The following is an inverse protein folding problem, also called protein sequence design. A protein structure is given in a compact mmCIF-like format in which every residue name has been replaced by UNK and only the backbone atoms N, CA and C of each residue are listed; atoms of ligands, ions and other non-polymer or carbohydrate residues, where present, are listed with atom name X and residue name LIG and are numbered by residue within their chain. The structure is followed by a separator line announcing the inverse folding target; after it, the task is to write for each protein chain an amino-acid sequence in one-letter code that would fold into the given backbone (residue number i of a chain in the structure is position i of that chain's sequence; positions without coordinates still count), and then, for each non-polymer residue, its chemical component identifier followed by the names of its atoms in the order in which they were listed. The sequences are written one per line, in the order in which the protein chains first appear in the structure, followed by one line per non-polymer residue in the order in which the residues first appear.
data_IF_093275962326
#
_entry.id   IF_093275962326
#
_cell.length_a   1.000
_cell.length_b   1.000
_cell.length_c   1.000
_cell.angle_alpha   90.00
_cell.angle_beta   90.00
_cell.angle_gamma   90.00
#
_symmetry.space_group_name_H-M   'P 1'
#
loop_
_entity.id
_entity.type
_entity.pdbx_description
1 polymer ?
#
# COMPACT_ATOMS: atom_id res chain seq x y z
N UNK A 1 8.40 -10.45 5.32
CA UNK A 1 8.29 -10.20 3.85
C UNK A 1 7.57 -11.10 3.46
N UNK A 2 6.42 -10.02 2.47
CA UNK A 2 5.57 -10.85 1.43
C UNK A 2 5.69 -10.26 0.10
N UNK A 3 5.39 -11.64 -0.70
CA UNK A 3 5.65 -11.81 -2.15
C UNK A 3 4.50 -11.69 -2.69
N UNK A 4 3.79 -11.04 -3.76
CA UNK A 4 2.59 -11.33 -4.48
C UNK A 4 2.43 -11.11 -6.21
N UNK A 5 2.04 -12.36 -6.57
CA UNK A 5 1.88 -12.26 -8.19
C UNK A 5 0.65 -12.09 -8.66
N UNK A 6 0.52 -11.50 -9.55
CA UNK A 6 -0.71 -11.80 -9.91
C UNK A 6 -0.94 -13.17 -10.93
N UNK A 7 -1.83 -14.12 -10.48
CA UNK A 7 -2.10 -15.11 -11.00
C UNK A 7 -3.04 -14.85 -11.55
N UNK A 8 -3.71 -16.12 -13.14
CA UNK A 8 -4.23 -16.02 -13.94
C UNK A 8 -5.87 -15.07 -13.62
N UNK A 9 -6.47 -14.46 -14.03
CA UNK A 9 -7.69 -13.66 -14.15
C UNK A 9 -7.76 -13.04 -12.37
N UNK A 10 -6.70 -13.46 -11.53
CA UNK A 10 -6.79 -12.51 -10.29
C UNK A 10 -7.04 -11.12 -10.07
N UNK A 11 -7.78 -11.00 -9.48
CA UNK A 11 -8.14 -9.33 -9.48
C UNK A 11 -7.42 -8.69 -8.42
N UNK A 12 -7.06 -9.09 -7.32
CA UNK A 12 -7.14 -9.24 -5.97
C UNK A 12 -6.15 -10.30 -5.55
N UNK A 13 -5.33 -10.35 -4.49
CA UNK A 13 -4.93 -10.99 -3.41
C UNK A 13 -4.74 -10.64 -1.83
N UNK A 14 -5.54 -11.42 -1.04
CA UNK A 14 -5.13 -10.66 0.15
C UNK A 14 -4.15 -11.36 1.23
N UNK A 15 -3.66 -10.22 2.19
CA UNK A 15 -2.91 -10.55 3.03
C UNK A 15 -3.05 -10.13 4.21
N UNK A 16 -2.58 -10.76 5.18
CA UNK A 16 -2.60 -10.67 6.89
C UNK A 16 -1.78 -10.20 7.26
N UNK A 17 -1.60 -9.31 7.91
CA UNK A 17 -0.74 -8.61 8.87
C UNK A 17 -1.04 -8.49 10.48
N UNK A 18 -0.24 -8.63 11.32
CA UNK A 18 -0.60 -8.68 12.85
C UNK A 18 -1.56 -7.30 13.34
N UNK A 19 -1.27 -6.10 12.40
CA UNK A 19 -1.75 -5.10 12.42
C UNK A 19 -2.82 -4.40 11.88
N UNK A 20 -2.88 -4.84 10.06
CA UNK A 20 -3.33 -4.73 9.32
C UNK A 20 -4.08 -5.62 8.52
N UNK A 21 -5.06 -5.68 7.91
CA UNK A 21 -5.72 -6.22 6.49
C UNK A 21 -5.32 -5.62 5.03
N UNK A 22 -4.69 -6.29 4.49
CA UNK A 22 -4.40 -5.53 3.00
C UNK A 22 -5.00 -5.91 1.69
N UNK A 23 -5.26 -5.58 1.04
CA UNK A 23 -5.52 -6.25 -0.25
C UNK A 23 -4.51 -5.71 -1.40
N UNK A 24 -3.60 -6.63 -2.12
CA UNK A 24 -2.99 -6.24 -3.20
C UNK A 24 -4.06 -6.64 -4.48
N UNK A 25 -4.20 -5.03 -5.19
CA UNK A 25 -4.79 -5.08 -6.14
C UNK A 25 -4.39 -4.68 -7.46
N UNK A 26 -5.12 -5.78 -8.91
CA UNK A 26 -4.10 -5.58 -9.66
C UNK A 26 -5.19 -5.28 -11.06
N UNK A 27 -6.40 -5.03 -10.17
CA UNK A 27 -7.48 -3.84 -11.34
C UNK A 27 -6.43 -2.68 -12.05
N UNK A 28 -6.81 -3.07 -13.08
CA UNK A 28 -5.87 -1.83 -14.56
C UNK A 28 -6.86 -0.53 -14.41
N UNK A 29 -8.56 -1.10 -13.87
CA UNK A 29 -9.51 0.27 -14.06
C UNK A 29 -9.04 1.76 -13.21
N UNK A 30 -8.28 1.76 -12.72
CA UNK A 30 -7.40 3.14 -11.92
C UNK A 30 -6.53 3.62 -12.99
N UNK A 31 -7.11 4.99 -12.97
CA UNK A 31 -5.98 5.48 -14.13
C UNK A 31 -4.46 5.63 -14.27
N UNK A 32 -3.40 5.12 -13.12
CA UNK A 32 -2.24 4.60 -12.26
C UNK A 32 -1.89 4.09 -12.97
N UNK A 33 -2.28 2.73 -13.27
CA UNK A 33 -1.58 1.33 -14.14
C UNK A 33 -0.82 1.09 -14.71
N UNK A 34 -1.10 2.16 -15.93
CA UNK A 34 -0.51 1.81 -17.01
C UNK A 34 0.91 1.86 -16.93
N UNK A 35 1.73 0.86 -17.39
CA UNK A 35 3.54 1.13 -17.38
C UNK A 35 3.61 2.15 -18.46
N UNK A 36 4.77 3.13 -18.15
CA UNK A 36 5.26 3.91 -19.03
C UNK A 36 4.86 3.69 -20.62
N UNK A 37 5.04 2.05 -20.76
CA UNK A 37 5.22 2.27 -22.01
C UNK A 37 4.25 1.03 -23.02
N UNK A 38 3.05 1.47 -22.21
CA UNK A 38 1.78 0.99 -22.24
C UNK A 38 1.67 -0.71 -22.42
N UNK A 39 2.55 -1.44 -22.23
CA UNK A 39 3.03 -2.93 -22.15
C UNK A 39 2.08 -3.80 -21.47
N UNK A 40 1.55 -4.28 -21.75
CA UNK A 40 0.25 -5.38 -20.75
C UNK A 40 1.27 -6.70 -19.89
N UNK A 41 1.99 -5.81 -18.53
CA UNK A 41 2.68 -6.78 -17.77
C UNK A 41 1.76 -7.59 -16.33
N UNK A 42 2.00 -8.57 -15.95
CA UNK A 42 1.27 -9.06 -15.00
C UNK A 42 1.61 -8.35 -13.57
N UNK A 43 1.13 -7.86 -12.39
CA UNK A 43 0.93 -7.00 -11.45
C UNK A 43 2.16 -8.43 -10.46
N UNK A 44 3.03 -7.80 -10.01
CA UNK A 44 4.18 -8.06 -9.18
C UNK A 44 4.20 -7.65 -7.71
N UNK A 45 4.69 -7.43 -6.92
CA UNK A 45 4.93 -7.05 -5.67
C UNK A 45 5.68 -7.50 -4.35
N UNK A 46 6.89 -7.21 -3.97
CA UNK A 46 7.48 -7.51 -2.83
C UNK A 46 6.95 -6.21 -2.03
N UNK A 47 6.37 -6.89 -0.45
CA UNK A 47 6.44 -5.52 0.72
C UNK A 47 7.52 -6.30 1.68
N UNK A 48 7.93 -5.06 2.02
CA UNK A 48 8.69 -5.68 3.24
C UNK A 48 8.55 -4.48 4.44
N UNK A 49 7.98 -5.18 5.55
CA UNK A 49 7.86 -4.84 6.37
C UNK A 49 9.37 -4.35 7.70
N UNK A 50 9.78 -2.93 7.92
CA UNK A 50 10.57 -2.69 8.44
C UNK A 50 10.33 -2.12 10.27
N UNK A 51 9.11 -1.64 10.33
CA UNK A 51 8.83 -1.37 11.99
C UNK A 51 6.77 -1.88 11.59
N UNK A 52 6.30 -1.08 12.23
CA UNK A 52 5.23 -1.70 13.32
C UNK A 52 3.86 -1.24 12.33
N UNK A 53 4.63 -0.21 11.70
CA UNK A 53 3.81 0.68 11.04
C UNK A 53 4.54 1.23 9.99
N UNK A 54 5.32 0.48 9.38
CA UNK A 54 6.55 1.13 8.22
C UNK A 54 7.00 -0.04 7.31
N UNK A 55 6.80 0.68 6.08
CA UNK A 55 6.43 -0.77 4.96
C UNK A 55 7.60 0.18 4.24
N UNK A 56 8.10 -0.88 3.22
CA UNK A 56 9.20 -0.83 2.08
C UNK A 56 7.94 -1.73 0.58
N UNK A 57 7.56 -0.88 -0.75
CA UNK A 57 6.42 -2.09 -1.26
C UNK A 57 7.70 -1.15 -2.87
N UNK A 58 8.00 -2.92 -3.68
CA UNK A 58 8.47 -2.79 -4.99
C UNK A 58 7.69 -3.20 -5.62
N UNK A 59 8.06 -3.41 -7.47
CA UNK A 59 7.02 -3.83 -7.95
C UNK A 59 6.67 -3.21 -9.28
N UNK A 60 5.87 -3.84 -9.72
CA UNK A 60 4.68 -3.22 -10.96
C UNK A 60 3.65 -3.65 -10.77
N UNK A 61 2.58 -2.59 -11.42
CA UNK A 61 1.35 -2.73 -11.61
C UNK A 61 0.24 -3.34 -10.06
N UNK A 62 1.01 -2.88 -9.16
CA UNK A 62 0.04 -3.19 -7.97
C UNK A 62 -0.23 -2.37 -6.92
N UNK A 63 -1.60 -2.26 -6.36
CA UNK A 63 -1.58 -1.17 -5.99
C UNK A 63 -1.99 -2.12 -4.34
N UNK A 64 -1.45 -1.18 -3.31
CA UNK A 64 -1.79 -1.79 -1.57
C UNK A 64 -2.94 -0.90 -1.12
N UNK A 65 -3.88 -1.80 -0.83
CA UNK A 65 -4.64 -0.83 0.39
C UNK A 65 -4.26 -1.74 1.44
N UNK A 66 -4.43 -0.65 3.05
CA UNK A 66 -4.03 -0.93 3.97
C UNK A 66 -4.76 -0.33 4.80
N UNK A 67 -5.86 -1.73 5.89
CA UNK A 67 -7.14 -1.79 6.68
C UNK A 67 -6.41 -2.03 8.06
N UNK A 68 -7.35 -1.09 9.21
CA UNK A 68 -6.19 -1.64 10.05
C UNK A 68 -7.14 -2.47 10.97
N UNK A 69 -7.07 -3.30 11.63
CA UNK A 69 -7.38 -3.90 12.58
C UNK A 69 -7.53 -3.98 13.49
N UNK A 70 -8.98 -3.81 14.27
CA UNK A 70 -9.26 -3.12 15.36
C UNK A 70 -8.68 -4.32 16.18
N UNK A 71 -8.70 -3.54 17.75
CA UNK A 71 -8.12 -4.43 18.64
C UNK A 71 -9.42 -4.90 19.66
N UNK A 72 -9.31 -6.10 20.21
CA UNK A 72 -10.60 -6.52 20.92
C UNK A 72 -11.30 -5.60 21.91
N UNK A 73 -9.91 -4.83 22.40
CA UNK A 73 -10.65 -3.56 23.90
C UNK A 73 -10.80 -2.73 23.15
N UNK A 74 -10.75 -2.19 21.62
CA UNK A 74 -11.45 -0.75 21.16
C UNK A 74 -13.19 -0.83 21.19
N UNK A 75 -13.56 0.39 21.75
CA UNK A 75 -14.45 0.73 21.74
C UNK A 75 -15.70 1.09 20.38
N UNK A 76 -16.28 1.68 19.86
CA UNK A 76 -17.23 1.75 18.09
C UNK A 76 -16.20 1.72 16.96
N UNK A 77 -15.86 0.09 16.71
CA UNK A 77 -15.76 -0.38 15.82
C UNK A 77 -16.42 -0.25 14.39
N UNK A 78 -17.43 0.24 14.26
CA UNK A 78 -18.10 0.48 13.38
C UNK A 78 -17.71 1.48 12.40
N UNK A 79 -17.24 2.43 12.29
CA UNK A 79 -16.28 3.41 11.50
C UNK A 79 -15.25 2.82 10.92
N UNK A 80 -14.84 1.86 11.96
CA UNK A 80 -13.29 0.98 11.05
C UNK A 80 -13.46 -0.07 10.10
N UNK A 81 -14.45 -0.44 10.33
CA UNK A 81 -15.47 -1.82 9.68
C UNK A 81 -15.90 -1.50 7.99
N UNK A 82 -16.92 -0.12 8.81
CA UNK A 82 -17.99 0.03 7.41
C UNK A 82 -17.26 1.02 6.59
N UNK A 83 -16.26 1.69 6.66
CA UNK A 83 -15.61 2.59 6.16
C UNK A 83 -14.66 2.60 5.51
N UNK A 84 -14.54 2.03 4.43
CA UNK A 84 -12.50 2.07 3.82
C UNK A 84 -11.84 3.60 3.92
N UNK A 85 -12.87 4.55 3.82
CA UNK A 85 -12.25 5.74 3.97
C UNK A 85 -11.63 5.93 5.64
N UNK A 86 -12.45 5.76 6.52
CA UNK A 86 -11.84 5.66 7.87
C UNK A 86 -11.05 4.97 8.28
N UNK A 87 -10.17 4.35 7.39
CA UNK A 87 -9.16 3.17 7.56
C UNK A 87 -8.11 3.29 6.70
N UNK A 88 -8.14 3.94 4.97
CA UNK A 88 -6.90 4.06 4.42
C UNK A 88 -6.83 5.56 4.42
N UNK A 89 -6.81 6.57 4.98
CA UNK A 89 -6.74 7.97 5.18
C UNK A 89 -5.04 8.08 6.33
N UNK A 90 -4.81 7.31 6.37
CA UNK A 90 -3.44 7.25 7.16
C UNK A 90 -2.26 7.12 6.93
N UNK A 91 -2.52 7.63 5.73
CA UNK A 91 -0.69 7.71 5.24
C UNK A 91 0.59 8.79 5.67
N UNK A 92 1.38 8.48 7.54
CA UNK A 92 1.93 9.87 7.52
C UNK A 92 3.09 10.07 6.76
N UNK A 93 3.59 9.28 5.62
CA UNK A 93 4.03 9.54 4.62
C UNK A 93 4.15 8.54 3.80
N UNK A 94 4.64 8.69 2.49
CA UNK A 94 5.00 7.93 0.97
C UNK A 94 5.84 8.59 0.19
N UNK A 95 6.78 8.04 0.46
CA UNK A 95 8.12 8.63 -0.47
C UNK A 95 8.35 7.89 -1.69
N UNK A 96 8.35 7.87 -2.82
CA UNK A 96 9.44 7.46 -4.13
C UNK A 96 10.71 8.00 -3.80
N UNK A 97 11.42 6.43 -3.55
CA UNK A 97 13.05 6.70 -3.22
C UNK A 97 13.97 5.49 -3.92
N UNK A 98 15.05 5.51 -3.66
CA UNK A 98 16.38 4.42 -3.73
C UNK A 98 17.04 4.12 -2.41
N UNK A 99 17.65 3.09 -2.75
CA UNK A 99 18.78 3.02 -1.60
C UNK A 99 20.24 3.02 -2.13
N UNK A 100 21.01 3.95 -1.62
CA UNK A 100 22.30 4.34 -2.13
C UNK A 100 23.19 3.95 -0.84
N UNK A 101 24.05 3.33 -0.77
CA UNK A 101 24.97 2.43 0.22
C UNK A 101 24.57 1.94 1.22
N UNK A 102 23.04 1.67 1.44
CA UNK A 102 22.23 0.99 2.54
C UNK A 102 21.18 1.86 2.80
N UNK A 103 21.46 3.36 2.62
CA UNK A 103 20.52 4.47 3.20
C UNK A 103 19.50 4.41 2.35
N UNK A 104 18.55 5.26 2.95
CA UNK A 104 17.48 5.25 1.85
C UNK A 104 17.50 6.84 1.56
N UNK A 105 17.26 6.91 0.08
CA UNK A 105 17.42 8.19 -0.21
C UNK A 105 15.75 8.72 -1.01
N UNK A 106 15.35 10.21 -0.38
CA UNK A 106 13.99 10.99 -1.26
C UNK A 106 14.14 11.04 -2.37
N UNK A 107 13.43 10.58 -3.24
CA UNK A 107 13.25 11.40 -4.70
C UNK A 107 12.21 11.69 -4.88
N UNK A 108 11.53 11.85 -3.74
CA UNK A 108 9.54 12.34 -4.10
C UNK A 108 8.44 11.69 -3.32
N UNK A 109 7.93 13.12 -2.61
CA UNK A 109 7.04 12.61 -1.53
C UNK A 109 5.66 12.37 -2.24
N UNK A 110 4.79 11.22 -2.05
CA UNK A 110 3.73 11.67 -3.02
C UNK A 110 2.52 11.84 -1.42
N UNK A 111 1.87 12.69 -2.16
CA UNK A 111 0.37 13.53 -1.45
C UNK A 111 -0.73 13.39 -2.06
N UNK A 112 -1.68 13.60 -1.68
CA UNK A 112 -3.27 13.95 -2.64
C UNK A 112 -3.77 12.83 -3.13
N UNK A 113 -4.28 12.62 -4.50
CA UNK A 113 -4.32 11.47 -5.45
C UNK A 113 -3.25 10.59 -5.63
N UNK A 114 -2.27 11.03 -4.97
CA UNK A 114 -1.04 9.80 -5.32
C UNK A 114 -1.01 8.56 -4.26
N UNK A 115 -1.38 9.01 -3.03
CA UNK A 115 -1.71 8.58 -2.03
C UNK A 115 -3.41 8.77 -0.96
N UNK A 116 -4.46 9.20 -1.51
CA UNK A 116 -5.54 9.37 -1.34
C UNK A 116 -6.23 7.87 -1.60
N UNK A 117 -5.94 6.65 -1.24
CA UNK A 117 -6.21 5.69 -1.62
C UNK A 117 -5.21 4.37 -1.75
N UNK A 118 -5.38 3.64 -3.20
CA UNK A 118 -4.70 2.38 -3.04
C UNK A 118 -3.40 2.97 -3.40
N UNK A 119 -2.15 2.65 -2.61
CA UNK A 119 -0.77 3.16 -3.20
C UNK A 119 -0.08 2.13 -4.42
N UNK A 120 -0.22 2.79 -5.39
CA UNK A 120 -0.10 1.79 -6.77
C UNK A 120 1.86 1.92 -6.88
N UNK A 121 2.09 0.91 -7.14
CA UNK A 121 3.95 0.94 -7.93
C UNK A 121 3.92 0.80 -9.33
N UNK A 122 4.87 1.58 -9.92
CA UNK A 122 4.89 1.17 -11.28
C UNK A 122 5.87 0.57 -11.52
N UNK A 123 6.34 0.14 -12.29
CA UNK A 123 7.80 -0.59 -12.92
C UNK A 123 8.87 -0.18 -12.56
N UNK A 124 10.03 -0.54 -11.41
CA UNK A 124 10.81 0.60 -11.63
C UNK A 124 10.90 1.42 -10.15
N UNK A 125 9.96 1.52 -9.67
CA UNK A 125 9.57 2.14 -8.40
C UNK A 125 9.83 1.36 -6.97
N UNK A 126 10.23 2.08 -6.54
CA UNK A 126 9.84 2.03 -4.93
C UNK A 126 9.51 2.90 -3.89
N UNK A 127 8.52 2.70 -2.84
CA UNK A 127 7.76 3.53 -1.81
C UNK A 127 7.99 3.37 -0.60
N UNK A 128 8.68 4.28 0.12
CA UNK A 128 8.40 3.79 1.83
C UNK A 128 7.24 4.90 2.28
N UNK A 129 6.84 3.65 3.07
CA UNK A 129 5.06 4.37 3.90
C UNK A 129 5.37 3.66 5.17
N UNK A 130 4.92 5.30 5.48
CA UNK A 130 4.93 5.11 6.89
C UNK A 130 3.10 5.20 7.13
N UNK A 131 2.65 4.19 8.14
CA UNK A 131 1.20 4.99 8.12
C UNK A 131 1.11 5.20 9.83
N UNK A 132 -0.04 5.94 10.00
CA UNK A 132 -0.82 6.57 11.16
C UNK A 132 -1.34 5.49 11.55
N UNK A 133 -0.84 5.22 12.80
CA UNK A 133 -2.15 3.84 13.71
C UNK A 133 -2.73 5.18 14.27
N UNK A 134 -3.00 6.09 14.93
CA UNK A 134 -3.55 6.83 15.40
C UNK A 134 -4.89 7.56 14.74
N UNK A 135 -5.93 6.85 14.23
CA UNK A 135 -7.00 7.42 13.00
C UNK A 135 -7.69 8.75 13.56
N UNK A 136 -7.60 9.42 14.70
CA UNK A 136 -8.58 10.83 15.38
C UNK A 136 -9.83 9.93 15.73
N UNK A 137 -10.10 8.59 16.55
CA UNK A 137 -11.36 8.61 17.04
C UNK A 137 -10.64 8.55 18.48
N UNK A 138 -11.00 10.00 18.93
CA UNK A 138 -10.62 10.52 20.56
C UNK A 138 -12.73 10.40 21.03
#
# INVERSE_FOLDING_TARGET
MYAKIQEEFAMNKYIKLPKYHMLADFTRTRRFFMSKDGTDTRGRGILVQTGEHEFYLAGANIGLNFIRRPEPSEENLYPIISSRQATQLNYLSVEEGHFENGEWVVDFCRNGDQANYDLCVRDGEIVRIRLNPYLGYE
#
